data_IF_708880886663
#
_entry.id   IF_708880886663
#
_cell.length_a   1.000
_cell.length_b   1.000
_cell.length_c   1.000
_cell.angle_alpha   90.00
_cell.angle_beta   90.00
_cell.angle_gamma   90.00
#
_symmetry.space_group_name_H-M   'P 1'
#
loop_
_entity.id
_entity.type
_entity.pdbx_description
1 polymer ?
#
# COMPACT_ATOMS: atom_id res chain seq x y z
N UNK A 1 25.37 -40.19 8.17
CA UNK A 1 24.36 -40.96 7.22
C UNK A 1 23.31 -41.75 7.89
N UNK A 2 21.91 -41.51 8.31
CA UNK A 2 21.47 -42.33 8.51
C UNK A 2 19.71 -42.71 7.34
N UNK A 3 20.06 -43.64 6.97
CA UNK A 3 19.18 -44.25 5.81
C UNK A 3 17.46 -44.60 6.44
N UNK A 4 16.90 -43.78 5.40
CA UNK A 4 15.68 -44.15 6.02
C UNK A 4 14.65 -44.83 4.81
N UNK A 5 14.36 -45.55 4.90
CA UNK A 5 13.71 -46.08 4.03
C UNK A 5 11.93 -46.59 3.82
N UNK A 6 11.55 -46.47 3.42
CA UNK A 6 10.46 -46.68 2.22
C UNK A 6 9.05 -47.05 3.46
N UNK A 7 8.17 -46.23 3.26
CA UNK A 7 6.40 -46.74 3.42
C UNK A 7 5.75 -46.23 2.32
N UNK A 8 5.18 -46.89 1.50
CA UNK A 8 4.26 -46.66 0.41
C UNK A 8 3.69 -48.29 0.35
N UNK A 9 2.42 -48.68 0.49
CA UNK A 9 1.22 -48.34 -0.31
C UNK A 9 -0.25 -48.51 0.67
N UNK A 10 -1.52 -48.76 -0.16
CA UNK A 10 -1.61 -48.99 -1.67
C UNK A 10 -2.56 -48.21 -1.58
N UNK A 11 -2.73 -48.15 -3.56
CA UNK A 11 -3.54 -48.26 -4.45
C UNK A 11 -5.13 -48.46 -3.31
N UNK A 12 -6.48 -47.69 -3.50
CA UNK A 12 -7.67 -47.72 -3.62
C UNK A 12 -8.23 -47.33 -5.11
N UNK A 13 -8.75 -48.57 -5.54
CA UNK A 13 -9.09 -48.87 -6.83
C UNK A 13 -10.68 -48.63 -6.33
N UNK A 14 -11.25 -47.98 -8.41
CA UNK A 14 -12.12 -48.09 -8.86
C UNK A 14 -13.74 -47.70 -8.04
N UNK A 15 -13.78 -46.25 -8.64
CA UNK A 15 -15.40 -46.38 -8.59
C UNK A 15 -15.59 -45.52 -10.47
N UNK A 16 -15.95 -45.97 -11.45
CA UNK A 16 -16.72 -46.01 -12.20
C UNK A 16 -18.17 -45.99 -12.10
N UNK A 17 -18.45 -45.06 -12.54
CA UNK A 17 -19.51 -44.83 -12.86
C UNK A 17 -19.49 -43.58 -14.22
N UNK A 18 -20.28 -44.15 -15.03
CA UNK A 18 -20.66 -43.87 -16.34
C UNK A 18 -21.91 -43.80 -16.29
N UNK A 19 -22.32 -42.30 -16.34
CA UNK A 19 -23.78 -42.08 -16.98
C UNK A 19 -23.69 -40.53 -18.26
N UNK A 20 -23.76 -41.40 -19.06
CA UNK A 20 -23.91 -40.18 -20.08
C UNK A 20 -25.36 -39.21 -19.99
N UNK A 21 -25.40 -38.46 -20.35
CA UNK A 21 -26.32 -37.74 -20.94
C UNK A 21 -26.38 -36.25 -21.78
N UNK A 22 -26.07 -36.10 -23.18
CA UNK A 22 -25.99 -35.27 -23.95
C UNK A 22 -27.52 -34.83 -23.95
N UNK A 23 -26.95 -33.15 -23.59
CA UNK A 23 -27.66 -32.12 -24.27
C UNK A 23 -27.20 -30.95 -24.95
N UNK A 24 -26.94 -30.45 -25.98
CA UNK A 24 -26.68 -29.37 -26.77
C UNK A 24 -27.75 -28.31 -26.09
N UNK A 25 -27.00 -27.37 -25.72
CA UNK A 25 -27.94 -25.94 -26.05
C UNK A 25 -27.29 -24.72 -26.49
N UNK A 26 -26.69 -24.94 -28.35
CA UNK A 26 -26.16 -23.97 -28.55
C UNK A 26 -27.46 -23.11 -28.69
N UNK A 27 -27.15 -21.63 -28.11
CA UNK A 27 -28.76 -20.61 -28.56
C UNK A 27 -28.09 -19.29 -27.84
N UNK A 28 -27.61 -18.60 -28.62
CA UNK A 28 -27.69 -17.13 -28.52
C UNK A 28 -27.18 -16.52 -26.96
N UNK A 29 -25.58 -16.45 -26.70
CA UNK A 29 -24.94 -15.22 -26.36
C UNK A 29 -25.08 -14.21 -27.20
N UNK A 30 -25.85 -13.02 -26.42
CA UNK A 30 -25.46 -11.92 -27.18
C UNK A 30 -23.88 -11.28 -27.18
N UNK A 31 -23.05 -11.41 -28.05
CA UNK A 31 -21.97 -10.77 -27.67
C UNK A 31 -22.32 -9.42 -27.16
N UNK A 32 -22.41 -9.03 -25.83
CA UNK A 32 -22.24 -8.01 -25.28
C UNK A 32 -21.05 -7.32 -25.28
N UNK A 33 -20.84 -6.71 -25.91
CA UNK A 33 -20.02 -5.56 -26.52
C UNK A 33 -19.90 -5.08 -24.90
N UNK A 34 -18.49 -5.12 -24.37
CA UNK A 34 -18.35 -4.77 -22.95
C UNK A 34 -17.52 -3.08 -23.47
N UNK A 35 -19.00 -2.71 -22.75
CA UNK A 35 -18.91 -1.49 -22.46
C UNK A 35 -17.74 -1.20 -21.71
N UNK A 36 -16.87 -0.49 -22.26
CA UNK A 36 -15.52 0.30 -21.61
C UNK A 36 -16.62 0.62 -20.29
N UNK A 37 -16.16 -0.26 -18.72
CA UNK A 37 -16.50 -0.13 -17.86
C UNK A 37 -16.42 1.46 -16.94
N UNK A 38 -17.40 1.70 -16.83
CA UNK A 38 -17.59 3.19 -16.22
C UNK A 38 -16.69 2.92 -14.80
N UNK A 39 -15.51 3.73 -14.38
CA UNK A 39 -14.42 3.82 -13.35
C UNK A 39 -14.99 3.73 -11.97
N UNK A 40 -14.64 2.23 -11.65
CA UNK A 40 -15.68 1.58 -10.46
C UNK A 40 -14.46 2.63 -8.97
N UNK A 41 -15.81 3.16 -8.43
CA UNK A 41 -14.82 3.59 -7.04
C UNK A 41 -15.39 2.51 -6.15
N UNK A 42 -14.08 2.09 -5.42
CA UNK A 42 -13.74 1.18 -4.13
C UNK A 42 -13.96 1.93 -2.95
N UNK A 43 -14.16 1.39 -1.67
CA UNK A 43 -14.05 2.09 -0.45
C UNK A 43 -14.07 0.63 0.73
N UNK A 44 -12.65 0.97 1.33
CA UNK A 44 -12.68 -0.06 2.02
C UNK A 44 -12.67 0.49 3.82
N UNK A 45 -13.57 0.30 4.62
CA UNK A 45 -13.84 1.07 6.16
C UNK A 45 -12.89 0.15 7.10
N UNK A 46 -12.19 -0.87 6.61
CA UNK A 46 -11.17 -1.20 7.25
C UNK A 46 -9.76 -0.73 7.07
N UNK A 47 -9.58 0.29 6.32
CA UNK A 47 -8.40 1.18 5.84
C UNK A 47 -8.52 2.36 6.81
N UNK A 48 -9.73 2.76 7.32
CA UNK A 48 -9.97 3.99 7.87
C UNK A 48 -9.57 3.79 9.53
N UNK A 49 -8.17 3.93 9.58
CA UNK A 49 -7.76 3.76 11.19
C UNK A 49 -6.72 4.82 11.39
N UNK A 50 -6.06 4.63 12.82
CA UNK A 50 -5.02 5.31 13.10
C UNK A 50 -4.04 4.33 13.06
N UNK A 51 -2.46 4.47 12.14
CA UNK A 51 -1.50 3.92 11.86
C UNK A 51 -0.25 4.60 12.79
N UNK A 52 0.38 3.70 13.40
CA UNK A 52 1.96 3.76 14.03
C UNK A 52 2.33 3.13 13.90
N UNK A 53 3.68 3.62 13.80
CA UNK A 53 5.00 2.63 13.60
C UNK A 53 5.62 2.95 12.26
N UNK A 54 5.61 4.42 12.11
CA UNK A 54 6.63 4.85 11.09
C UNK A 54 8.12 4.67 11.29
N UNK A 55 8.74 5.08 9.78
CA UNK A 55 10.55 4.93 10.34
C UNK A 55 10.86 5.74 11.57
N UNK A 56 11.43 5.34 12.31
CA UNK A 56 11.61 6.19 13.81
C UNK A 56 13.16 6.91 13.25
N UNK A 57 13.79 6.89 12.26
CA UNK A 57 15.00 8.06 11.91
C UNK A 57 14.98 8.07 10.42
N UNK A 58 15.56 9.21 10.32
CA UNK A 58 16.10 10.22 9.46
C UNK A 58 17.18 10.66 8.75
N UNK A 59 18.04 10.12 7.63
CA UNK A 59 19.46 9.93 7.20
C UNK A 59 20.05 11.60 8.37
N UNK A 60 20.72 11.65 8.60
CA UNK A 60 21.64 12.85 8.75
C UNK A 60 21.39 13.91 7.94
N UNK A 61 20.99 15.28 8.28
CA UNK A 61 21.10 16.34 7.94
C UNK A 61 22.34 17.07 7.67
N UNK A 62 23.20 17.92 7.17
CA UNK A 62 24.23 18.69 7.64
C UNK A 62 25.38 19.33 6.51
N UNK A 63 26.12 20.66 7.01
CA UNK A 63 27.21 20.81 6.47
C UNK A 63 28.15 20.59 6.91
N UNK A 64 29.47 20.81 6.69
CA UNK A 64 31.09 20.82 7.11
C UNK A 64 30.77 21.40 8.53
N UNK A 65 31.10 21.25 9.57
CA UNK A 65 30.90 21.27 11.12
C UNK A 65 29.65 21.72 11.76
N UNK A 66 28.65 21.27 10.89
CA UNK A 66 27.10 21.02 11.81
C UNK A 66 25.97 19.86 11.13
N UNK A 67 25.80 18.70 12.27
CA UNK A 67 25.18 17.46 11.61
C UNK A 67 23.74 17.56 12.80
N UNK A 68 22.78 17.39 12.34
CA UNK A 68 21.19 16.66 12.81
C UNK A 68 20.85 15.65 12.13
N UNK A 69 20.45 14.60 13.43
CA UNK A 69 20.06 13.93 13.33
C UNK A 69 18.58 13.82 13.68
N UNK A 70 17.74 13.53 12.71
CA UNK A 70 16.32 13.83 13.39
C UNK A 70 15.35 12.17 13.58
N UNK A 71 15.05 12.02 14.79
CA UNK A 71 14.58 11.26 15.36
C UNK A 71 12.80 11.36 15.85
N UNK A 72 12.00 10.61 15.42
CA UNK A 72 10.40 10.59 15.55
C UNK A 72 9.94 9.52 16.29
N UNK A 73 10.22 9.48 17.98
CA UNK A 73 9.70 7.82 18.64
C UNK A 73 8.72 7.52 18.72
N UNK A 74 7.67 8.96 18.16
CA UNK A 74 5.99 8.67 18.41
C UNK A 74 5.08 9.36 17.63
N UNK A 75 4.72 8.80 16.30
CA UNK A 75 4.04 9.01 15.33
C UNK A 75 2.46 8.24 15.07
N UNK A 76 1.79 9.56 14.75
CA UNK A 76 0.77 8.40 14.20
C UNK A 76 -0.11 9.51 13.23
N UNK A 77 -0.04 8.45 12.61
CA UNK A 77 -1.26 8.84 11.30
C UNK A 77 -2.69 8.24 11.42
N UNK A 78 -3.55 9.49 10.82
CA UNK A 78 -4.62 9.15 10.79
C UNK A 78 -4.99 8.94 9.14
N UNK A 79 -5.42 7.74 8.49
CA UNK A 79 -6.46 7.72 7.83
C UNK A 79 -8.08 7.70 7.96
N UNK A 80 -8.37 9.44 7.44
CA UNK A 80 -10.06 9.45 7.57
C UNK A 80 -10.86 9.09 6.44
N UNK A 81 -10.34 9.09 5.19
CA UNK A 81 -11.07 8.36 4.25
C UNK A 81 -10.22 8.17 3.13
N UNK A 82 -10.55 7.49 2.10
CA UNK A 82 -9.92 6.92 0.95
C UNK A 82 -10.78 6.61 -0.18
N UNK A 83 -10.23 6.86 -1.45
CA UNK A 83 -10.96 6.32 -2.70
C UNK A 83 -9.97 5.88 -3.61
N UNK A 84 -10.71 4.64 -3.95
CA UNK A 84 -9.80 4.10 -5.35
C UNK A 84 -10.80 4.19 -6.07
N UNK A 85 -10.57 4.48 -7.28
CA UNK A 85 -10.60 4.50 -9.16
C UNK A 85 -9.95 3.39 -9.90
N UNK A 86 -10.70 2.50 -10.33
CA UNK A 86 -9.48 1.77 -11.01
C UNK A 86 -10.23 2.05 -12.55
N UNK A 87 -9.66 2.00 -13.47
CA UNK A 87 -9.98 2.24 -15.13
C UNK A 87 -9.08 1.32 -15.88
N UNK A 88 -9.79 0.58 -16.36
CA UNK A 88 -9.07 -0.61 -17.39
C UNK A 88 -8.34 -0.16 -18.44
N UNK A 89 -7.33 -0.64 -18.33
CA UNK A 89 -6.18 -0.13 -19.09
C UNK A 89 -5.96 -0.35 -21.15
N UNK A 90 -6.43 -1.62 -21.14
CA UNK A 90 -6.89 -2.41 -22.21
C UNK A 90 -7.62 -2.94 -22.08
N UNK A 91 -7.90 -4.51 -23.41
CA UNK A 91 -8.82 -5.67 -23.16
C UNK A 91 -8.51 -6.19 -21.91
N UNK A 92 -10.06 -6.16 -20.93
CA UNK A 92 -10.13 -6.87 -19.75
C UNK A 92 -9.57 -8.39 -19.68
N UNK A 93 -8.80 -8.91 -20.71
CA UNK A 93 -8.45 -10.34 -20.80
C UNK A 93 -6.75 -10.04 -19.73
N UNK A 94 -6.34 -8.50 -19.61
CA UNK A 94 -4.54 -8.90 -19.51
C UNK A 94 -4.80 -8.22 -17.57
N UNK A 95 -5.77 -8.07 -17.30
CA UNK A 95 -6.57 -7.51 -15.91
C UNK A 95 -5.20 -6.21 -15.20
N UNK A 96 -5.12 -5.83 -16.47
CA UNK A 96 -4.22 -4.48 -16.34
C UNK A 96 -4.93 -3.45 -15.86
N UNK A 97 -5.63 -2.30 -14.77
CA UNK A 97 -6.32 -1.39 -14.50
C UNK A 97 -4.84 -0.12 -14.08
N UNK A 98 -5.36 0.91 -14.35
CA UNK A 98 -5.02 1.93 -13.92
C UNK A 98 -5.70 2.79 -12.59
N UNK A 99 -4.69 2.62 -11.42
CA UNK A 99 -5.29 2.97 -10.00
C UNK A 99 -5.62 4.57 -9.79
N UNK A 100 -6.52 5.48 -9.11
CA UNK A 100 -6.10 6.54 -8.82
C UNK A 100 -6.41 6.71 -7.41
N UNK A 101 -5.91 6.64 -6.44
CA UNK A 101 -6.14 6.45 -4.68
C UNK A 101 -6.15 7.57 -3.85
N UNK A 102 -7.25 8.37 -3.73
CA UNK A 102 -7.22 9.35 -2.77
C UNK A 102 -7.55 9.12 -1.62
N UNK A 103 -6.88 9.28 -0.61
CA UNK A 103 -6.53 9.54 0.30
C UNK A 103 -6.55 10.67 1.13
N UNK A 104 -7.65 10.99 2.67
CA UNK A 104 -7.45 12.04 3.58
C UNK A 104 -6.56 11.74 4.99
N UNK A 105 -5.87 12.56 4.98
CA UNK A 105 -4.92 11.83 6.19
C UNK A 105 -4.77 13.34 7.00
N UNK A 106 -4.35 13.04 8.52
CA UNK A 106 -3.97 14.06 9.29
C UNK A 106 -3.24 12.84 10.10
N UNK A 107 -2.33 14.05 10.86
CA UNK A 107 -1.68 13.22 11.69
C UNK A 107 -0.78 14.19 12.88
N UNK A 108 0.01 13.65 13.92
CA UNK A 108 0.75 14.13 15.01
C UNK A 108 2.16 13.13 15.43
N UNK A 109 3.06 13.73 15.82
CA UNK A 109 4.04 13.41 16.34
C UNK A 109 5.00 14.05 17.35
N UNK A 110 6.04 13.42 18.03
CA UNK A 110 6.73 13.75 18.57
C UNK A 110 8.17 14.45 17.23
N UNK A 111 9.21 15.41 17.41
CA UNK A 111 10.03 15.14 16.41
C UNK A 111 11.62 15.55 17.86
N UNK A 112 12.08 14.91 17.74
CA UNK A 112 13.65 14.88 18.40
C UNK A 112 14.63 14.91 17.42
N UNK A 113 15.31 16.61 17.41
CA UNK A 113 16.30 16.73 16.91
C UNK A 113 18.07 17.09 17.17
N UNK A 114 18.88 15.97 17.17
CA UNK A 114 20.05 16.09 18.32
C UNK A 114 20.91 17.20 16.83
N UNK A 115 21.04 18.02 17.53
CA UNK A 115 21.93 18.93 16.63
C UNK A 115 23.37 18.90 17.31
N UNK A 116 24.81 18.50 16.68
CA UNK A 116 25.86 18.84 16.28
C UNK A 116 26.46 19.42 16.00
N UNK A 117 27.15 20.80 16.49
CA UNK A 117 27.75 21.79 16.09
C UNK A 117 29.53 22.08 16.92
N UNK A 118 30.46 21.24 16.34
CA UNK A 118 31.72 21.22 16.87
C UNK A 118 31.61 20.14 17.85
N UNK A 119 32.09 20.78 19.21
CA UNK A 119 31.79 19.77 20.42
C UNK A 119 30.87 20.24 21.47
N UNK A 120 29.80 20.88 20.71
CA UNK A 120 28.50 20.96 21.59
C UNK A 120 27.11 20.58 20.71
N UNK A 121 26.67 19.25 21.67
CA UNK A 121 25.61 18.52 21.15
C UNK A 121 24.34 18.93 21.76
N UNK A 122 23.18 19.32 21.20
CA UNK A 122 22.08 20.17 21.62
C UNK A 122 20.78 19.39 21.19
N UNK A 123 19.91 18.84 22.22
CA UNK A 123 19.03 18.41 21.88
C UNK A 123 17.53 19.32 22.12
N UNK A 124 16.79 19.11 20.70
CA UNK A 124 15.56 19.79 20.29
C UNK A 124 14.37 19.15 20.41
N UNK A 125 13.48 19.40 20.93
CA UNK A 125 12.07 18.82 21.05
C UNK A 125 11.35 19.50 20.66
N UNK A 126 10.39 18.86 19.41
CA UNK A 126 8.98 19.50 18.97
C UNK A 126 7.80 18.38 18.75
N UNK A 127 6.56 18.70 18.32
CA UNK A 127 5.34 18.02 17.86
C UNK A 127 5.25 18.89 16.71
N UNK A 128 5.29 17.37 15.77
CA UNK A 128 5.28 17.75 14.30
C UNK A 128 3.83 17.16 14.27
N UNK A 129 3.27 18.49 13.60
CA UNK A 129 1.71 17.87 13.48
C UNK A 129 1.37 17.85 11.55
N UNK A 130 0.73 16.92 11.34
CA UNK A 130 0.26 16.75 9.71
C UNK A 130 -0.77 17.25 9.49
N UNK A 131 -1.49 18.08 9.12
CA UNK A 131 -2.55 18.63 8.78
C UNK A 131 -3.65 17.95 7.90
N UNK A 132 -4.71 18.27 8.33
CA UNK A 132 -5.72 17.78 7.21
C UNK A 132 -5.25 17.84 6.08
N UNK A 133 -5.01 17.11 5.07
CA UNK A 133 -4.60 17.01 3.36
C UNK A 133 -5.34 15.79 3.09
N UNK A 134 -5.73 16.04 1.52
CA UNK A 134 -5.81 15.01 0.15
C UNK A 134 -4.79 14.59 -0.32
N UNK A 135 -4.44 13.37 -0.08
CA UNK A 135 -3.46 13.32 -0.85
C UNK A 135 -4.24 12.25 -2.36
N UNK A 136 -3.28 12.39 -3.90
CA UNK A 136 -3.68 11.67 -4.61
C UNK A 136 -2.58 10.97 -5.44
N UNK A 137 -3.00 9.89 -5.82
CA UNK A 137 -1.84 8.81 -5.56
C UNK A 137 -2.34 8.12 -7.14
N UNK A 138 -1.43 8.01 -8.28
CA UNK A 138 -1.47 7.28 -9.43
C UNK A 138 -1.00 6.13 -9.52
N UNK A 139 -1.54 5.04 -9.56
CA UNK A 139 -0.70 3.58 -9.99
C UNK A 139 -1.12 2.30 -11.12
N UNK A 140 -0.54 1.55 -11.49
CA UNK A 140 -1.04 0.78 -12.14
C UNK A 140 -1.28 -0.56 -11.67
N UNK A 141 -2.14 -1.58 -11.21
CA UNK A 141 -2.54 -2.47 -10.81
C UNK A 141 -3.09 -3.88 -11.57
N UNK A 142 -2.43 -5.26 -11.57
CA UNK A 142 -2.91 -6.39 -12.19
C UNK A 142 -3.84 -7.21 -11.16
N UNK A 143 -5.10 -7.08 -11.41
CA UNK A 143 -6.45 -7.58 -11.12
C UNK A 143 -6.08 -9.14 -11.67
N UNK A 144 -6.23 -10.41 -10.98
CA UNK A 144 -6.29 -11.73 -11.30
C UNK A 144 -7.78 -12.27 -10.25
N UNK A 145 -8.62 -13.09 -10.99
CA UNK A 145 -9.60 -13.87 -10.26
C UNK A 145 -8.69 -14.84 -9.78
N UNK A 146 -8.78 -15.41 -8.36
CA UNK A 146 -8.24 -16.49 -7.90
C UNK A 146 -9.32 -17.31 -7.55
N UNK A 147 -9.44 -18.66 -6.47
CA UNK A 147 -10.25 -19.87 -6.03
C UNK A 147 -11.30 -18.82 -4.96
N UNK A 148 -10.43 -17.77 -4.46
CA UNK A 148 -11.71 -17.25 -3.34
C UNK A 148 -11.80 -15.59 -3.15
N UNK A 149 -11.92 -15.33 -4.41
CA UNK A 149 -12.10 -13.97 -4.91
C UNK A 149 -11.09 -13.62 -5.95
N UNK A 150 -10.77 -12.43 -5.60
CA UNK A 150 -9.74 -11.12 -6.55
C UNK A 150 -8.34 -11.31 -5.73
N UNK A 151 -7.16 -11.17 -6.37
CA UNK A 151 -5.58 -11.44 -6.02
C UNK A 151 -5.56 -9.52 -6.78
N UNK A 152 -5.38 -8.62 -5.94
CA UNK A 152 -4.72 -7.09 -6.78
C UNK A 152 -2.93 -7.62 -6.28
N UNK A 153 -2.69 -6.83 -7.28
CA UNK A 153 -1.07 -6.97 -7.10
C UNK A 153 -0.65 -5.57 -8.34
N UNK A 154 -0.16 -4.54 -6.98
CA UNK A 154 0.61 -3.35 -7.67
C UNK A 154 1.81 -3.46 -8.75
N UNK A 155 1.37 -3.12 -10.03
CA UNK A 155 2.26 -3.54 -10.98
C UNK A 155 3.47 -1.70 -10.95
N UNK A 156 3.17 -1.11 -10.31
CA UNK A 156 3.56 0.23 -10.41
C UNK A 156 2.92 1.34 -9.34
N UNK A 157 3.69 1.42 -8.14
CA UNK A 157 3.15 2.06 -7.21
C UNK A 157 4.31 3.58 -6.77
N UNK A 158 4.38 4.52 -6.57
CA UNK A 158 5.39 5.46 -5.87
C UNK A 158 5.56 4.50 -4.66
N UNK A 159 7.02 4.59 -4.85
CA UNK A 159 8.02 4.09 -3.78
C UNK A 159 7.99 5.13 -2.31
N UNK A 160 7.42 5.97 -2.58
CA UNK A 160 7.57 7.04 -1.47
C UNK A 160 6.08 8.41 -1.63
N UNK A 161 5.59 8.31 -0.36
CA UNK A 161 4.42 9.48 -0.72
C UNK A 161 4.84 10.78 0.33
N UNK A 162 4.68 11.62 -0.15
CA UNK A 162 4.94 13.33 0.08
C UNK A 162 3.83 13.66 1.08
N UNK A 163 4.77 14.10 2.26
CA UNK A 163 3.32 14.35 3.17
C UNK A 163 3.77 15.75 3.98
N UNK A 164 2.80 16.74 3.57
CA UNK A 164 2.71 17.72 3.97
C UNK A 164 3.06 18.20 5.51
N UNK A 165 4.14 18.56 6.84
CA UNK A 165 3.93 18.28 8.16
C UNK A 165 4.94 20.05 8.68
N UNK A 166 4.03 19.88 9.53
CA UNK A 166 4.43 21.50 10.14
C UNK A 166 5.06 21.11 11.47
N UNK A 167 6.17 21.66 11.89
CA UNK A 167 7.13 22.12 12.75
C UNK A 167 7.34 23.06 13.14
N UNK A 168 7.74 23.68 14.88
CA UNK A 168 8.23 24.99 14.94
C UNK A 168 9.84 24.74 15.01
N UNK A 169 10.14 23.84 15.26
CA UNK A 169 11.66 23.79 15.12
C UNK A 169 12.23 23.33 13.40
N UNK A 170 11.86 23.06 13.09
CA UNK A 170 11.97 22.83 11.96
C UNK A 170 12.11 24.54 11.47
N UNK A 171 11.84 25.04 11.55
CA UNK A 171 11.33 26.79 10.92
C UNK A 171 12.41 27.21 11.81
N UNK A 172 12.97 26.50 13.10
CA UNK A 172 13.78 27.85 14.22
C UNK A 172 15.32 27.37 13.04
N UNK A 173 15.66 25.77 13.03
CA UNK A 173 16.28 25.55 12.54
C UNK A 173 17.21 26.23 11.16
N UNK A 174 16.09 26.44 10.04
CA UNK A 174 15.96 26.60 9.07
C UNK A 174 16.79 27.85 9.09
N UNK A 175 16.69 29.16 10.17
CA UNK A 175 16.52 30.36 10.70
C UNK A 175 18.20 30.57 11.67
N UNK A 176 18.71 29.67 11.36
CA UNK A 176 20.31 29.58 11.69
C UNK A 176 21.14 29.70 10.61
#
# INVERSE_FOLDING_TARGET
>A
MADVKNLVPPSGSHSVIAAALALAVFLSLPAGLAAAGAPEAFRFEKLNRAYSDFVEELAPIGEEGMSIQLTSPSQTMILRDHRIRLSPLGPAKDGAFSGEVELDIQGKGALIADVVMGPIVRQLTDEIVVPPQTLRLAGKVRIRRVADGYEITPDQLPSRIEVAVQSRTINQILAL
#
